data_IF_423192317647
#
_entry.id   IF_423192317647
#
_cell.length_a   1.000
_cell.length_b   1.000
_cell.length_c   1.000
_cell.angle_alpha   90.00
_cell.angle_beta   90.00
_cell.angle_gamma   90.00
#
_symmetry.space_group_name_H-M   'P 1'
#
loop_
_entity.id
_entity.type
_entity.pdbx_description
1 polymer ?
#
# COMPACT_ATOMS: atom_id res chain seq x y z
N UNK A 1 5.37 -24.38 -5.08
CA UNK A 1 4.94 -23.02 -5.95
C UNK A 1 4.75 -21.85 -4.92
N UNK A 2 4.85 -20.55 -5.42
CA UNK A 2 4.11 -19.13 -4.94
C UNK A 2 2.45 -18.93 -4.89
N UNK A 3 1.93 -19.49 -4.58
CA UNK A 3 0.30 -19.63 -4.70
C UNK A 3 -0.19 -18.40 -3.98
N UNK A 4 0.28 -17.42 -3.22
CA UNK A 4 -0.15 -16.38 -3.14
C UNK A 4 0.22 -14.99 -3.50
N UNK A 5 -0.67 -13.90 -3.15
CA UNK A 5 -0.24 -12.15 -3.34
C UNK A 5 -0.62 -11.65 -2.20
N UNK A 6 -0.19 -11.03 -1.65
CA UNK A 6 -0.01 -10.48 -0.13
C UNK A 6 -0.09 -9.04 -0.84
N UNK A 7 0.13 -8.18 -1.71
CA UNK A 7 -0.18 -6.71 -1.96
C UNK A 7 -1.07 -6.09 -2.88
N UNK A 8 -2.32 -6.06 -2.96
CA UNK A 8 -3.06 -5.27 -4.42
C UNK A 8 -3.63 -4.27 -3.61
N UNK A 9 -3.62 -3.76 -5.07
CA UNK A 9 -5.17 -2.59 -4.80
C UNK A 9 -6.36 -2.58 -5.48
N UNK A 10 -6.95 -2.20 -4.82
CA UNK A 10 -8.42 -1.32 -5.81
C UNK A 10 -8.55 0.04 -6.21
N UNK A 11 -9.68 -0.18 -6.91
CA UNK A 11 -9.86 1.07 -7.99
C UNK A 11 -10.26 2.20 -6.58
N UNK A 12 -10.65 2.02 -5.40
CA UNK A 12 -11.13 2.96 -4.34
C UNK A 12 -9.64 3.73 -4.14
N UNK A 13 -8.11 3.57 -4.29
CA UNK A 13 -7.07 4.17 -4.05
C UNK A 13 -6.77 4.83 -5.53
N UNK A 14 -7.16 5.14 -6.11
CA UNK A 14 -7.76 6.28 -7.54
C UNK A 14 -6.20 5.84 -8.47
N UNK A 15 -5.88 5.07 -8.46
CA UNK A 15 -4.24 4.23 -9.30
C UNK A 15 -4.55 3.46 -10.02
N UNK A 16 -5.10 2.39 -9.30
CA UNK A 16 -5.25 1.00 -9.90
C UNK A 16 -6.33 0.76 -10.28
N UNK A 17 -6.84 1.74 -11.62
CA UNK A 17 -8.21 1.99 -12.26
C UNK A 17 -8.13 0.82 -13.42
N UNK A 18 -8.90 -0.28 -14.03
CA UNK A 18 -9.79 -0.53 -13.72
C UNK A 18 -10.84 -1.68 -12.46
N UNK A 19 -9.53 -1.91 -10.86
CA UNK A 19 -9.83 -3.24 -10.78
C UNK A 19 -10.27 -3.27 -9.40
N UNK A 20 -11.42 -3.18 -9.61
CA UNK A 20 -12.56 -4.21 -8.22
C UNK A 20 -12.36 -4.86 -7.61
N UNK A 21 -12.99 -5.20 -6.62
CA UNK A 21 -12.63 -6.83 -5.55
C UNK A 21 -12.84 -7.77 -7.07
N UNK A 22 -14.00 -7.44 -7.39
CA UNK A 22 -14.31 -8.75 -8.09
C UNK A 22 -13.40 -9.20 -9.21
N UNK A 23 -13.15 -7.94 -9.79
CA UNK A 23 -11.95 -8.57 -10.80
C UNK A 23 -10.95 -8.65 -10.08
N UNK A 24 -10.11 -8.39 -9.14
CA UNK A 24 -8.98 -9.40 -8.46
C UNK A 24 -9.02 -10.56 -8.03
N UNK A 25 -10.20 -11.11 -7.22
CA UNK A 25 -11.17 -12.16 -7.22
C UNK A 25 -11.19 -13.35 -8.15
N UNK A 26 -11.87 -12.44 -9.22
CA UNK A 26 -11.78 -13.57 -10.62
C UNK A 26 -10.70 -14.30 -10.64
N UNK A 27 -9.50 -12.85 -11.22
CA UNK A 27 -8.01 -13.43 -11.49
C UNK A 27 -7.36 -14.11 -10.96
N UNK A 28 -7.32 -13.93 -9.14
CA UNK A 28 -6.47 -14.75 -8.53
C UNK A 28 -7.22 -16.26 -8.66
N UNK A 29 -8.12 -16.11 -8.28
CA UNK A 29 -9.24 -17.50 -8.54
C UNK A 29 -8.89 -18.92 -9.93
N UNK A 30 -8.68 -17.71 -10.82
CA UNK A 30 -8.12 -18.31 -12.25
C UNK A 30 -6.61 -18.31 -12.60
N UNK A 31 -5.65 -17.89 -11.51
CA UNK A 31 -4.65 -18.53 -11.81
C UNK A 31 -4.41 -19.23 -10.29
N UNK A 32 -5.16 -19.59 -10.38
CA UNK A 32 -4.80 -21.19 -8.38
C UNK A 32 -4.23 -20.41 -7.52
N UNK A 33 -4.62 -19.35 -6.99
CA UNK A 33 -3.95 -18.66 -5.78
C UNK A 33 -4.56 -18.80 -4.89
N UNK A 34 -4.18 -20.00 -3.94
CA UNK A 34 -4.92 -19.78 -2.84
C UNK A 34 -5.40 -18.86 -1.18
N UNK A 35 -4.54 -18.03 -1.69
CA UNK A 35 -4.50 -16.67 -0.76
C UNK A 35 -4.21 -14.87 -1.22
N UNK A 36 -4.90 -14.29 -0.78
CA UNK A 36 -4.57 -12.87 -1.29
C UNK A 36 -4.90 -12.00 -0.17
N UNK A 37 -4.02 -10.82 -0.63
CA UNK A 37 -4.64 -9.87 0.53
C UNK A 37 -4.66 -8.69 -0.11
N UNK A 38 -5.48 -7.98 -0.18
CA UNK A 38 -6.44 -6.71 -0.84
C UNK A 38 -5.48 -5.61 0.05
N UNK A 39 -4.95 -4.61 -0.16
CA UNK A 39 -3.94 -3.16 0.98
C UNK A 39 -4.05 -2.04 0.48
N UNK A 40 -5.01 -2.01 0.05
CA UNK A 40 -5.13 0.21 -0.14
C UNK A 40 -4.37 0.79 0.75
N UNK A 41 -3.96 2.12 0.10
CA UNK A 41 -3.07 2.98 1.00
C UNK A 41 -4.21 3.85 2.23
N UNK A 42 -3.72 3.66 3.39
CA UNK A 42 -3.96 4.26 4.50
C UNK A 42 -2.98 5.65 4.41
N UNK A 43 -3.45 6.59 3.90
CA UNK A 43 -2.12 8.18 4.16
C UNK A 43 -2.66 8.81 5.07
N UNK A 44 -3.91 8.82 5.27
CA UNK A 44 -4.10 9.45 6.92
C UNK A 44 -5.40 8.41 7.50
N UNK A 45 -5.68 9.08 8.98
CA UNK A 45 -6.75 8.16 9.37
C UNK A 45 -8.35 8.04 8.91
N UNK A 46 -8.42 8.95 7.90
CA UNK A 46 -9.72 8.80 7.62
C UNK A 46 -9.50 7.75 6.61
N UNK A 47 -9.02 7.08 6.07
CA UNK A 47 -8.70 6.14 4.97
C UNK A 47 -9.19 4.89 4.95
N UNK A 48 -9.35 4.44 5.94
CA UNK A 48 -9.22 3.69 6.86
C UNK A 48 -10.67 2.92 6.66
N UNK A 49 -11.76 3.84 6.34
CA UNK A 49 -13.23 3.79 6.11
C UNK A 49 -12.93 3.44 4.87
N UNK A 50 -12.32 2.92 3.96
CA UNK A 50 -12.27 2.43 2.85
C UNK A 50 -11.92 1.21 2.47
N UNK A 51 -11.59 0.54 3.87
CA UNK A 51 -11.21 -1.09 4.08
C UNK A 51 -12.61 -1.83 4.30
N UNK A 52 -13.48 -0.86 5.04
CA UNK A 52 -15.30 -1.25 5.51
C UNK A 52 -15.94 -1.97 4.06
N UNK A 53 -15.81 -0.89 3.17
CA UNK A 53 -15.88 -1.41 1.85
C UNK A 53 -15.62 -1.96 0.91
N UNK A 54 -14.08 -2.42 1.14
CA UNK A 54 -13.13 -3.14 0.71
C UNK A 54 -14.07 -4.61 0.97
N UNK A 55 -14.01 -4.66 2.75
CA UNK A 55 -14.98 -6.01 3.34
C UNK A 55 -16.43 -6.36 2.67
N UNK A 56 -16.57 -5.39 2.66
CA UNK A 56 -18.34 -5.95 2.21
C UNK A 56 -18.43 -6.37 0.80
N UNK A 57 -17.48 -5.66 0.06
CA UNK A 57 -17.36 -6.46 -1.64
C UNK A 57 -16.75 -7.72 -1.43
N UNK A 58 -15.82 -8.17 -0.69
CA UNK A 58 -15.27 -9.25 -0.20
C UNK A 58 -16.23 -9.87 -0.13
N UNK A 59 -17.14 -9.80 1.35
CA UNK A 59 -18.05 -10.90 1.08
C UNK A 59 -19.42 -11.01 0.54
N UNK A 60 -19.58 -9.63 -0.30
CA UNK A 60 -20.63 -9.81 -1.48
C UNK A 60 -20.34 -10.39 -2.76
N UNK A 61 -19.02 -10.28 -2.97
CA UNK A 61 -18.94 -11.37 -3.74
C UNK A 61 -18.17 -13.19 -3.54
N UNK A 62 -17.89 -13.25 -2.26
CA UNK A 62 -18.08 -14.64 -1.78
C UNK A 62 -17.05 -15.43 -2.62
N UNK A 63 -15.63 -14.85 -2.75
CA UNK A 63 -14.66 -15.73 -3.31
C UNK A 63 -14.23 -17.11 -2.32
N UNK A 64 -14.02 -17.96 -3.06
CA UNK A 64 -13.60 -19.79 -3.17
C UNK A 64 -12.23 -19.32 -2.90
N UNK A 65 -10.91 -18.56 -2.38
CA UNK A 65 -10.09 -18.57 -2.04
C UNK A 65 -10.03 -17.76 -0.93
N UNK A 66 -8.95 -17.65 0.03
CA UNK A 66 -8.76 -16.78 1.56
C UNK A 66 -8.68 -15.31 1.11
N UNK A 67 -9.11 -14.25 1.35
CA UNK A 67 -8.55 -13.06 1.17
C UNK A 67 -8.71 -12.60 2.56
N UNK A 68 -7.27 -11.96 2.57
CA UNK A 68 -6.96 -10.52 3.44
C UNK A 68 -7.39 -9.39 3.25
N UNK A 69 -8.06 -8.91 3.97
CA UNK A 69 -8.74 -7.29 4.44
C UNK A 69 -7.56 -6.47 4.97
N UNK A 70 -6.54 -6.16 4.51
CA UNK A 70 -5.53 -5.10 5.15
C UNK A 70 -5.45 -3.65 4.82
N UNK A 71 -4.52 -2.85 4.80
CA UNK A 71 -4.13 -2.03 4.38
C UNK A 71 -2.40 -1.88 4.19
N UNK A 72 -2.16 -0.72 2.98
CA UNK A 72 -0.94 -0.17 3.20
C UNK A 72 -0.62 0.98 3.86
N UNK A 73 -0.07 0.88 5.02
CA UNK A 73 -0.46 2.27 5.91
C UNK A 73 1.20 3.16 5.53
N UNK A 74 0.87 3.99 5.71
CA UNK A 74 2.10 5.42 5.24
C UNK A 74 2.33 5.53 6.75
N UNK A 75 4.35 5.61 6.43
CA UNK A 75 4.69 5.91 7.43
C UNK A 75 4.60 7.35 7.48
N UNK A 76 4.40 7.90 8.73
CA UNK A 76 4.25 9.36 9.11
C UNK A 76 6.05 10.00 8.85
N UNK A 77 5.56 10.24 7.84
CA UNK A 77 6.91 11.26 7.33
C UNK A 77 7.29 12.49 8.36
N UNK A 78 6.10 13.38 8.76
CA UNK A 78 7.15 14.27 9.84
C UNK A 78 7.79 13.43 11.31
N UNK A 79 8.02 12.28 11.32
CA UNK A 79 8.16 11.82 12.98
C UNK A 79 9.16 10.57 11.77
N UNK A 80 10.68 10.72 12.80
CA UNK A 80 11.59 9.73 12.03
C UNK A 80 11.61 8.51 13.25
N UNK A 81 10.93 7.93 13.66
CA UNK A 81 10.67 6.85 15.03
C UNK A 81 10.00 5.76 14.03
N UNK A 82 9.25 5.67 12.61
CA UNK A 82 9.04 5.22 12.16
C UNK A 82 6.98 4.65 12.19
N UNK A 83 6.34 5.75 13.53
CA UNK A 83 5.25 5.49 13.54
C UNK A 83 4.36 5.53 12.09
N UNK A 84 3.57 4.96 12.21
CA UNK A 84 2.26 5.01 11.22
C UNK A 84 1.48 6.17 11.02
N UNK A 85 0.99 6.78 9.93
CA UNK A 85 0.10 8.17 10.07
C UNK A 85 -1.11 7.82 10.99
N UNK A 86 -1.58 7.20 11.29
CA UNK A 86 -2.75 6.19 12.24
C UNK A 86 -2.40 5.07 13.16
N UNK A 87 -2.78 5.74 14.42
CA UNK A 87 -2.55 4.31 15.29
C UNK A 87 -3.97 3.20 15.44
N UNK A 88 -4.83 3.54 14.41
CA UNK A 88 -6.20 2.71 14.31
C UNK A 88 -5.97 1.92 12.95
N UNK A 89 -5.67 0.45 13.63
CA UNK A 89 -5.34 -0.81 12.90
C UNK A 89 -6.50 -1.82 13.34
N UNK A 90 -7.67 -1.46 13.47
CA UNK A 90 -8.57 -2.04 14.17
C UNK A 90 -9.41 -2.90 13.25
N UNK A 91 -9.50 -4.30 12.82
CA UNK A 91 -10.00 -5.20 11.86
C UNK A 91 -9.53 -4.83 10.63
N UNK A 92 -8.04 -4.04 10.50
CA UNK A 92 -7.28 -5.27 9.72
C UNK A 92 -7.09 -6.34 9.62
N UNK A 93 -6.81 -7.22 9.06
CA UNK A 93 -6.40 -8.60 8.85
C UNK A 93 -4.71 -8.61 8.19
N UNK A 94 -4.09 -7.55 7.79
CA UNK A 94 -2.68 -7.31 7.35
C UNK A 94 -2.48 -6.03 7.39
N UNK A 95 -1.43 -5.69 7.58
CA UNK A 95 -0.85 -4.22 7.91
C UNK A 95 0.13 -4.67 7.08
N UNK A 96 0.76 -3.45 6.00
CA UNK A 96 2.39 -3.13 5.58
C UNK A 96 2.12 -1.87 5.85
N UNK A 97 3.49 -1.84 6.33
CA UNK A 97 3.98 -0.32 6.42
C UNK A 97 4.71 0.16 5.40
N UNK A 98 4.07 1.04 4.13
CA UNK A 98 4.67 1.58 3.36
C UNK A 98 5.46 3.12 3.52
N UNK A 99 6.68 2.93 2.68
CA UNK A 99 7.06 4.74 3.05
C UNK A 99 7.09 4.67 1.06
N UNK A 100 5.85 6.17 1.10
CA UNK A 100 5.35 6.67 0.21
C UNK A 100 5.78 7.87 -0.05
N UNK A 101 6.29 8.67 1.22
CA UNK A 101 6.91 10.04 1.24
C UNK A 101 8.25 9.70 2.32
N UNK A 102 9.51 10.48 1.82
CA UNK A 102 10.90 10.54 2.74
C UNK A 102 10.79 11.69 2.29
N UNK A 103 10.55 12.44 3.89
CA UNK A 103 11.33 14.02 3.75
C UNK A 103 12.63 13.98 3.63
N UNK A 104 13.46 14.25 2.60
CA UNK A 104 14.35 14.54 2.51
C UNK A 104 14.99 16.35 2.52
N UNK A 105 15.68 16.67 3.56
CA UNK A 105 16.18 17.81 3.52
C UNK A 105 16.89 18.16 2.62
N UNK A 106 15.48 19.19 1.39
CA UNK A 106 16.08 19.42 0.17
C UNK A 106 15.09 19.20 -1.01
N UNK A 107 14.72 20.24 -1.83
CA UNK A 107 14.16 20.24 -2.83
C UNK A 107 14.45 19.43 -3.74
N UNK A 108 13.67 18.36 -3.99
CA UNK A 108 13.34 17.31 -4.85
C UNK A 108 12.17 17.46 -5.92
N UNK A 109 13.07 17.94 -7.55
CA UNK A 109 12.53 17.80 -8.90
C UNK A 109 11.27 17.33 -8.70
N UNK A 110 10.26 17.81 -9.00
CA UNK A 110 8.60 16.95 -9.52
C UNK A 110 8.86 16.34 -10.45
N UNK A 111 9.80 15.46 -11.02
CA UNK A 111 9.98 14.70 -12.27
C UNK A 111 11.19 13.74 -12.81
N UNK A 112 11.76 12.75 -13.29
CA UNK A 112 12.79 12.39 -13.78
C UNK A 112 13.81 13.49 -14.39
N UNK A 113 13.06 14.13 -15.29
CA UNK A 113 13.73 14.98 -16.12
C UNK A 113 14.59 16.47 -15.25
N UNK A 114 13.52 15.97 -14.12
CA UNK A 114 14.45 17.22 -13.16
C UNK A 114 15.58 16.82 -12.26
N UNK A 115 15.70 15.83 -11.89
CA UNK A 115 16.32 14.82 -11.08
C UNK A 115 17.94 15.12 -11.64
N UNK A 116 18.51 16.51 -11.32
CA UNK A 116 19.51 16.22 -11.14
C UNK A 116 20.89 15.79 -10.79
N UNK A 117 20.64 14.92 -9.46
CA UNK A 117 21.64 14.18 -8.58
C UNK A 117 21.52 13.01 -9.60
N UNK A 118 23.23 11.77 -9.62
CA UNK A 118 23.55 11.13 -10.01
C UNK A 118 22.67 9.75 -9.18
N UNK A 119 22.43 8.75 -9.04
CA UNK A 119 22.14 7.67 -8.52
C UNK A 119 23.50 7.47 -6.98
N UNK A 120 24.35 7.64 -7.94
CA UNK A 120 25.38 7.52 -6.55
C UNK A 120 25.39 8.71 -5.40
N UNK A 121 24.78 9.96 -6.10
CA UNK A 121 24.87 10.62 -4.80
C UNK A 121 23.65 10.81 -4.04
N UNK A 122 22.48 10.53 -4.88
CA UNK A 122 21.48 9.70 -3.58
C UNK A 122 21.90 9.12 -2.64
N UNK A 123 22.31 7.92 -2.94
CA UNK A 123 22.55 6.97 -2.37
C UNK A 123 23.69 7.53 -1.20
N UNK A 124 24.41 8.41 -1.20
CA UNK A 124 25.35 8.78 -0.16
C UNK A 124 24.19 10.12 0.93
N UNK A 125 23.84 10.36 0.06
CA UNK A 125 23.03 11.33 0.87
C UNK A 125 21.84 10.64 1.97
N UNK A 126 21.79 9.68 1.44
CA UNK A 126 20.41 8.61 2.00
C UNK A 126 21.12 8.08 3.05
N UNK A 127 22.64 7.62 2.83
CA UNK A 127 23.49 7.21 3.97
C UNK A 127 23.81 7.93 5.03
N UNK A 128 23.64 9.47 4.69
CA UNK A 128 23.98 10.39 6.03
C UNK A 128 22.80 10.94 6.36
N UNK A 129 22.10 10.63 6.05
CA UNK A 129 20.42 11.32 6.42
C UNK A 129 19.96 10.83 8.32
N UNK A 130 20.71 9.40 8.19
CA UNK A 130 20.24 8.64 9.85
C UNK A 130 21.22 8.95 10.94
N UNK A 131 21.70 10.52 10.60
CA UNK A 131 22.49 10.47 12.23
C UNK A 131 21.75 11.54 12.42
#
# INVERSE_FOLDING_TARGET
>A
MIDYDLHMHTAYCGHAVPMTVEAICVQAEALGLSTIAITDHIFKSADHATMAKIRADVAAYAPSLKVYVGAEVDVDYSHTDGRLVTSNLVGLDYVIAGFHYVPMVGNYPHSPDENSLSDEQFMEHWASSGD
#
